data_IF_413850333248
#
_entry.id   IF_413850333248
#
_cell.length_a   1.000
_cell.length_b   1.000
_cell.length_c   1.000
_cell.angle_alpha   90.00
_cell.angle_beta   90.00
_cell.angle_gamma   90.00
#
_symmetry.space_group_name_H-M   'P 1'
#
loop_
_entity.id
_entity.type
_entity.pdbx_description
1 polymer ?
#
# COMPACT_ATOMS: atom_id res chain seq x y z
N UNK A 1 -34.23 -8.46 -56.23
CA UNK A 1 -33.38 -8.94 -55.35
C UNK A 1 -33.35 -7.60 -55.12
N UNK A 2 -34.07 -7.23 -53.81
CA UNK A 2 -34.17 -6.14 -52.76
C UNK A 2 -32.75 -6.07 -52.02
N UNK A 3 -31.76 -5.40 -52.50
CA UNK A 3 -30.16 -5.35 -51.69
C UNK A 3 -30.85 -4.84 -49.90
N UNK A 4 -30.22 -5.61 -48.93
CA UNK A 4 -30.45 -5.96 -47.56
C UNK A 4 -29.52 -4.93 -46.60
N UNK A 5 -29.65 -3.44 -47.23
CA UNK A 5 -28.66 -2.31 -47.23
C UNK A 5 -28.85 -1.99 -45.60
N UNK A 6 -29.85 -1.65 -45.44
CA UNK A 6 -30.51 -0.38 -44.15
C UNK A 6 -30.38 -1.02 -42.93
N UNK A 7 -30.30 -2.33 -43.20
CA UNK A 7 -30.18 -3.00 -41.19
C UNK A 7 -28.26 -3.37 -40.87
N UNK A 8 -27.28 -3.28 -42.05
CA UNK A 8 -26.02 -3.12 -41.94
C UNK A 8 -25.90 -1.61 -41.19
N UNK A 9 -26.31 -0.13 -42.48
CA UNK A 9 -25.88 1.06 -41.83
C UNK A 9 -26.71 1.24 -40.20
N UNK A 10 -27.58 0.82 -39.73
CA UNK A 10 -28.37 0.87 -38.63
C UNK A 10 -27.60 0.44 -37.81
N UNK A 11 -27.38 -0.75 -37.64
CA UNK A 11 -26.04 -1.14 -36.84
C UNK A 11 -24.73 -1.13 -36.34
N UNK A 12 -24.45 -0.32 -37.60
CA UNK A 12 -23.06 0.60 -37.54
C UNK A 12 -23.78 1.51 -36.87
N UNK A 13 -24.88 2.61 -36.55
CA UNK A 13 -24.71 3.60 -36.27
C UNK A 13 -25.17 3.62 -34.50
N UNK A 14 -26.14 2.37 -34.35
CA UNK A 14 -26.14 2.11 -33.23
C UNK A 14 -24.54 1.47 -31.94
N UNK A 15 -23.60 1.06 -33.11
CA UNK A 15 -22.51 0.71 -32.18
C UNK A 15 -22.00 2.08 -32.32
N UNK A 16 -21.55 2.83 -33.07
CA UNK A 16 -21.03 4.24 -32.50
C UNK A 16 -21.30 4.88 -31.76
N UNK A 17 -22.98 5.06 -31.57
CA UNK A 17 -23.77 5.43 -30.36
C UNK A 17 -23.14 5.03 -29.01
N UNK A 18 -22.83 3.65 -28.60
CA UNK A 18 -22.97 3.38 -27.57
C UNK A 18 -21.46 3.33 -27.26
N UNK A 19 -20.55 3.01 -28.25
CA UNK A 19 -18.92 3.66 -28.03
C UNK A 19 -18.88 4.87 -27.79
N UNK A 20 -19.35 6.05 -28.16
CA UNK A 20 -19.55 7.08 -27.74
C UNK A 20 -20.09 8.04 -26.05
N UNK A 21 -21.67 6.65 -26.35
CA UNK A 21 -21.91 7.22 -24.48
C UNK A 21 -21.13 5.94 -23.49
N UNK A 22 -20.79 5.28 -24.14
CA UNK A 22 -18.99 4.49 -23.17
C UNK A 22 -17.87 5.60 -22.98
N UNK A 23 -17.22 6.01 -24.04
CA UNK A 23 -16.46 6.81 -23.81
C UNK A 23 -17.04 8.33 -22.98
N UNK A 24 -17.74 8.72 -23.05
CA UNK A 24 -18.37 9.74 -22.16
C UNK A 24 -18.53 9.49 -20.77
N UNK A 25 -18.54 8.34 -20.49
CA UNK A 25 -19.05 7.67 -19.55
C UNK A 25 -17.60 7.38 -18.35
N UNK A 26 -16.50 7.02 -19.56
CA UNK A 26 -15.37 6.67 -18.79
C UNK A 26 -14.43 8.58 -18.45
N UNK A 27 -14.51 9.09 -19.68
CA UNK A 27 -14.30 10.39 -19.44
C UNK A 27 -14.74 11.05 -18.11
N UNK A 28 -16.31 11.13 -18.03
CA UNK A 28 -16.75 10.97 -16.71
C UNK A 28 -15.76 10.61 -15.40
N UNK A 29 -16.09 9.28 -15.25
CA UNK A 29 -14.81 8.53 -14.38
C UNK A 29 -13.61 8.91 -13.96
N UNK A 30 -12.92 9.17 -15.21
CA UNK A 30 -11.81 9.60 -15.22
C UNK A 30 -11.33 11.26 -14.37
N UNK A 31 -11.97 11.55 -14.64
CA UNK A 31 -12.67 13.40 -14.63
C UNK A 31 -12.93 13.54 -12.72
N UNK A 32 -13.15 12.31 -12.46
CA UNK A 32 -13.69 12.48 -10.66
C UNK A 32 -12.66 12.23 -10.07
N UNK A 33 -12.61 10.91 -10.59
CA UNK A 33 -11.15 10.16 -10.13
C UNK A 33 -9.93 11.26 -10.29
N UNK A 34 -9.49 12.50 -11.12
CA UNK A 34 -8.30 12.98 -11.37
C UNK A 34 -8.24 14.38 -9.93
N UNK A 35 -9.61 14.57 -9.97
CA UNK A 35 -10.55 15.77 -9.60
C UNK A 35 -9.76 15.40 -7.75
N UNK A 36 -10.43 14.35 -7.59
CA UNK A 36 -10.27 13.46 -6.31
C UNK A 36 -8.50 13.40 -5.78
N UNK A 37 -7.80 13.19 -6.95
CA UNK A 37 -6.96 12.32 -6.48
C UNK A 37 -5.86 13.52 -6.63
N UNK A 38 -6.08 14.73 -7.55
CA UNK A 38 -5.07 15.98 -7.05
C UNK A 38 -5.56 17.17 -6.18
N UNK A 39 -6.63 16.59 -5.49
CA UNK A 39 -7.19 17.06 -3.70
C UNK A 39 -6.02 16.53 -3.02
N UNK A 40 -5.99 15.14 -2.78
CA UNK A 40 -5.45 14.07 -2.09
C UNK A 40 -3.85 14.58 -2.14
N UNK A 41 -3.37 14.88 -3.28
CA UNK A 41 -2.04 15.36 -3.19
C UNK A 41 -1.85 16.81 -2.94
N UNK A 42 -2.35 17.22 -2.28
CA UNK A 42 -2.43 18.85 -2.16
C UNK A 42 -2.51 18.80 -0.80
N UNK A 43 -3.10 17.49 -0.02
CA UNK A 43 -3.06 17.67 1.25
C UNK A 43 -2.65 16.98 2.02
N UNK A 44 -1.52 15.95 1.09
CA UNK A 44 -0.42 14.95 1.10
C UNK A 44 0.59 16.35 1.16
N UNK A 45 1.03 16.94 0.62
CA UNK A 45 1.44 18.43 0.37
C UNK A 45 1.75 19.01 1.69
N UNK A 46 0.65 18.71 2.58
CA UNK A 46 0.26 19.90 3.39
C UNK A 46 0.33 19.32 4.31
N UNK A 47 0.83 17.81 4.69
CA UNK A 47 1.23 17.02 5.16
C UNK A 47 -0.28 16.78 6.49
N UNK A 48 -1.43 16.74 6.08
CA UNK A 48 -2.71 16.56 6.00
C UNK A 48 -3.17 14.68 5.60
N UNK A 49 -2.53 13.88 6.04
CA UNK A 49 -2.54 12.63 5.54
C UNK A 49 -4.16 12.50 6.04
N UNK A 50 -4.82 12.69 7.12
CA UNK A 50 -6.36 11.99 7.01
C UNK A 50 -7.21 12.61 5.87
N UNK A 51 -6.70 13.76 5.69
CA UNK A 51 -7.65 14.57 4.79
C UNK A 51 -7.52 13.78 3.17
N UNK A 52 -5.95 13.36 3.11
CA UNK A 52 -5.26 12.77 2.27
C UNK A 52 -6.52 11.40 2.13
N UNK A 53 -6.33 10.80 2.71
CA UNK A 53 -6.79 9.45 2.40
C UNK A 53 -8.08 9.87 2.42
N UNK A 54 -8.91 10.46 2.92
CA UNK A 54 -10.64 10.64 2.34
C UNK A 54 -10.56 10.93 0.56
N UNK A 55 -9.86 11.67 0.39
CA UNK A 55 -9.93 12.05 -1.55
C UNK A 55 -9.40 10.83 -2.01
N UNK A 56 -8.29 10.18 -1.46
CA UNK A 56 -7.93 9.47 -1.81
C UNK A 56 -9.01 8.36 -2.46
N UNK A 57 -9.48 7.67 -1.34
CA UNK A 57 -10.41 6.81 -0.90
C UNK A 57 -11.66 6.95 -2.04
N UNK A 58 -11.87 8.52 -2.24
CA UNK A 58 -13.25 8.62 -3.32
C UNK A 58 -12.36 8.53 -4.77
N UNK A 59 -10.95 8.90 -4.68
CA UNK A 59 -10.62 8.86 -6.21
C UNK A 59 -11.11 7.23 -6.35
N UNK A 60 -10.72 6.16 -5.46
CA UNK A 60 -10.56 4.69 -5.51
C UNK A 60 -11.89 4.01 -6.17
N UNK A 61 -12.66 4.21 -5.28
CA UNK A 61 -13.95 4.42 -5.96
C UNK A 61 -14.44 4.36 -7.74
N UNK A 62 -13.78 5.60 -8.17
CA UNK A 62 -13.17 5.60 -9.66
C UNK A 62 -12.85 4.90 -10.71
N UNK A 63 -12.32 3.78 -9.90
CA UNK A 63 -11.00 2.67 -10.50
C UNK A 63 -11.90 1.60 -10.57
N UNK A 64 -11.15 0.77 -11.93
CA UNK A 64 -11.66 -0.53 -12.05
C UNK A 64 -10.77 -1.59 -11.64
N UNK A 65 -9.48 -1.60 -11.58
CA UNK A 65 -8.51 -2.37 -10.80
C UNK A 65 -7.29 -1.19 -9.77
N UNK A 66 -6.87 -1.93 -9.33
CA UNK A 66 -5.64 -1.27 -8.30
C UNK A 66 -4.93 -0.26 -9.05
N UNK A 67 -5.35 0.83 -8.70
CA UNK A 67 -4.28 2.45 -9.38
C UNK A 67 -3.13 2.58 -8.42
N UNK A 68 -1.92 2.56 -8.73
CA UNK A 68 -0.62 2.28 -8.01
C UNK A 68 -0.50 3.51 -7.85
N UNK A 69 -1.03 4.41 -7.72
CA UNK A 69 -1.04 5.90 -7.55
C UNK A 69 -1.43 5.60 -6.27
N UNK A 70 -2.96 5.65 -6.27
CA UNK A 70 -3.68 5.60 -5.79
C UNK A 70 -3.57 4.86 -4.55
N UNK A 71 -2.95 3.61 -4.43
CA UNK A 71 -2.66 2.32 -3.68
C UNK A 71 -1.53 3.03 -2.42
N UNK A 72 -0.27 3.67 -3.18
CA UNK A 72 0.57 4.40 -3.16
C UNK A 72 -0.04 4.89 -1.78
N UNK A 73 -0.42 6.32 -2.47
CA UNK A 73 -0.72 7.76 -1.64
C UNK A 73 -1.56 6.94 -0.76
N UNK A 74 -2.36 6.19 -0.83
CA UNK A 74 -2.91 5.64 0.43
C UNK A 74 -1.85 4.74 1.86
N UNK A 75 -1.20 3.71 0.91
CA UNK A 75 -0.56 3.22 2.23
C UNK A 75 0.29 4.41 2.81
N UNK A 76 1.18 5.32 2.24
CA UNK A 76 1.85 6.58 2.55
C UNK A 76 1.25 6.79 3.60
N UNK A 77 0.09 7.52 3.52
CA UNK A 77 -0.66 8.31 4.22
C UNK A 77 -0.97 7.45 5.61
N UNK A 78 -1.25 6.18 5.27
CA UNK A 78 -1.63 5.40 6.64
C UNK A 78 -0.76 4.87 8.01
N UNK A 79 0.59 4.96 7.15
CA UNK A 79 1.89 4.77 7.45
C UNK A 79 1.86 6.14 8.13
N UNK A 80 1.90 7.13 7.91
CA UNK A 80 2.16 8.58 8.37
C UNK A 80 0.90 8.93 9.47
N UNK A 81 -0.21 7.96 9.32
CA UNK A 81 -0.70 8.80 10.81
C UNK A 81 -0.40 7.22 12.00
N UNK A 82 -0.03 6.59 11.55
CA UNK A 82 0.82 5.13 12.82
C UNK A 82 -0.09 4.10 12.32
N UNK A 83 -1.36 4.15 11.02
CA UNK A 83 -2.27 2.95 11.42
C UNK A 83 -1.68 1.81 10.27
N UNK A 84 -0.42 1.09 11.07
CA UNK A 84 0.28 0.18 10.00
C UNK A 84 -0.43 -0.78 9.39
N UNK A 85 -1.86 -1.44 9.97
CA UNK A 85 -2.65 -2.40 10.15
C UNK A 85 -3.38 -2.45 8.45
N UNK A 86 -3.81 -0.62 8.26
CA UNK A 86 -4.66 -0.76 7.44
C UNK A 86 -3.33 -0.20 5.98
N UNK A 87 -2.17 -0.02 6.29
CA UNK A 87 -1.16 0.41 5.59
C UNK A 87 -0.45 -1.01 4.83
N UNK A 88 -0.76 -1.83 5.48
CA UNK A 88 -0.40 -3.27 5.06
C UNK A 88 -1.12 -3.74 3.85
N UNK A 89 -2.47 -3.26 4.06
CA UNK A 89 -3.64 -3.99 2.80
C UNK A 89 -3.05 -3.06 1.49
N UNK A 90 -2.54 -1.53 1.47
CA UNK A 90 -2.24 -1.00 0.33
C UNK A 90 -1.30 -1.23 -0.01
N UNK A 91 -0.11 -1.83 0.49
CA UNK A 91 1.12 -2.15 0.23
C UNK A 91 0.94 -3.64 -0.35
N UNK A 92 -0.09 -4.27 0.12
CA UNK A 92 -0.30 -5.98 -0.02
C UNK A 92 -0.05 -6.02 -2.08
N UNK A 93 -1.57 -4.70 -2.29
CA UNK A 93 -2.40 -4.03 -3.32
C UNK A 93 -0.89 -3.90 -4.33
N UNK A 94 0.06 -2.72 -3.65
CA UNK A 94 1.30 -2.46 -4.27
C UNK A 94 2.21 -3.44 -5.14
N UNK A 95 2.43 -4.89 -4.18
CA UNK A 95 3.04 -5.97 -4.32
C UNK A 95 2.44 -6.70 -5.16
N UNK A 96 1.41 -6.79 -5.78
CA UNK A 96 0.36 -7.55 -6.06
C UNK A 96 0.60 -7.15 -8.10
N UNK A 97 0.68 -5.22 -7.62
CA UNK A 97 0.76 -4.94 -9.03
C UNK A 97 1.76 -4.95 -9.94
N UNK A 98 3.13 -4.67 -8.96
CA UNK A 98 4.56 -5.16 -9.11
C UNK A 98 5.27 -6.07 -8.09
N UNK A 99 4.73 -7.11 -8.40
CA UNK A 99 5.59 -8.60 -7.63
C UNK A 99 7.50 -7.89 -7.46
N UNK A 100 7.91 -7.49 -8.41
CA UNK A 100 9.32 -7.15 -8.85
C UNK A 100 9.76 -6.13 -7.98
N UNK A 101 9.22 -5.42 -7.42
CA UNK A 101 9.18 -4.27 -7.08
C UNK A 101 10.16 -4.38 -5.41
N UNK A 102 10.85 -4.44 -5.21
CA UNK A 102 12.01 -4.65 -4.11
C UNK A 102 11.71 -3.96 -2.88
N UNK A 103 11.35 -2.34 -3.32
CA UNK A 103 11.23 -1.46 -2.11
C UNK A 103 9.60 -1.64 -1.30
N UNK A 104 8.80 -1.81 -2.58
CA UNK A 104 7.64 -1.97 -2.13
C UNK A 104 7.49 -3.28 -0.90
N UNK A 105 7.83 -4.07 -1.61
CA UNK A 105 7.83 -5.57 -1.12
C UNK A 105 8.54 -5.62 0.51
N UNK A 106 9.55 -4.42 0.55
CA UNK A 106 10.66 -4.39 1.62
C UNK A 106 9.68 -3.86 2.85
N UNK A 107 9.20 -2.74 2.84
CA UNK A 107 8.19 -1.97 3.08
C UNK A 107 7.14 -2.56 3.80
N UNK A 108 6.57 -3.41 3.46
CA UNK A 108 5.49 -4.02 3.32
C UNK A 108 5.81 -5.40 4.75
N UNK A 109 7.14 -5.81 4.57
CA UNK A 109 8.10 -6.37 5.53
C UNK A 109 8.28 -5.99 7.03
N UNK A 110 8.47 -4.46 6.55
CA UNK A 110 8.52 -3.39 7.53
C UNK A 110 7.50 -3.70 8.88
N UNK A 111 6.45 -3.39 7.90
CA UNK A 111 4.67 -2.70 8.62
C UNK A 111 4.95 -4.37 9.37
N UNK A 112 4.58 -5.50 8.31
CA UNK A 112 4.65 -7.01 8.73
C UNK A 112 5.10 -6.78 10.69
N UNK A 113 6.19 -6.69 10.74
CA UNK A 113 7.46 -6.77 12.13
C UNK A 113 6.23 -5.31 12.95
N UNK A 114 6.40 -4.78 12.41
CA UNK A 114 5.48 -3.29 13.56
C UNK A 114 4.13 -4.01 13.77
N UNK A 115 3.38 -4.31 13.26
CA UNK A 115 2.48 -5.05 13.53
C UNK A 115 2.37 -6.67 13.88
N UNK A 116 3.62 -7.00 14.08
CA UNK A 116 3.68 -8.13 14.76
C UNK A 116 2.99 -9.70 13.94
N UNK A 117 3.28 -9.23 12.80
CA UNK A 117 2.60 -10.27 12.05
C UNK A 117 3.83 -11.10 11.44
N UNK A 118 4.72 -11.57 12.30
CA UNK A 118 6.21 -11.91 11.84
C UNK A 118 6.27 -13.06 11.08
N UNK A 119 5.13 -13.56 10.69
CA UNK A 119 4.63 -14.93 9.80
C UNK A 119 4.78 -14.22 8.38
N UNK A 120 3.70 -13.41 7.82
CA UNK A 120 3.50 -12.19 6.74
C UNK A 120 4.89 -11.93 6.50
N UNK A 121 5.92 -11.21 7.63
CA UNK A 121 7.15 -10.56 7.76
C UNK A 121 7.95 -11.76 6.44
N UNK A 122 8.40 -12.86 7.34
CA UNK A 122 9.31 -14.14 6.90
C UNK A 122 8.38 -14.29 5.59
N UNK A 123 6.95 -14.27 4.72
CA UNK A 123 6.93 -14.47 3.83
C UNK A 123 7.33 -13.51 2.55
N UNK A 124 7.54 -12.06 2.63
CA UNK A 124 8.24 -11.23 2.30
C UNK A 124 9.80 -11.27 2.83
N UNK A 125 10.45 -11.62 3.16
CA UNK A 125 11.68 -12.25 3.57
C UNK A 125 12.19 -13.15 2.17
N UNK A 126 11.47 -14.14 2.72
CA UNK A 126 11.55 -14.95 1.33
C UNK A 126 11.23 -14.78 -0.06
N UNK A 127 9.98 -13.80 -0.30
CA UNK A 127 10.78 -13.64 -1.29
C UNK A 127 11.53 -12.78 -2.08
N UNK A 128 12.05 -12.01 -1.29
CA UNK A 128 12.79 -11.03 -1.43
C UNK A 128 14.22 -11.74 -1.73
N UNK A 129 14.71 -12.81 -0.95
CA UNK A 129 15.91 -13.69 -1.07
C UNK A 129 15.70 -14.10 -2.72
N UNK A 130 14.42 -14.76 -3.04
CA UNK A 130 14.25 -15.33 -4.29
C UNK A 130 14.19 -14.70 -5.44
N UNK A 131 14.50 -13.15 -5.21
CA UNK A 131 14.49 -12.14 -6.51
C UNK A 131 16.51 -11.90 -6.73
N UNK A 132 17.09 -13.20 -6.37
CA UNK A 132 18.40 -13.03 -6.66
C UNK A 132 19.64 -11.45 -6.70
N UNK A 133 18.65 -10.66 -6.16
CA UNK A 133 19.36 -9.72 -6.50
C UNK A 133 20.39 -8.90 -5.19
N UNK A 134 21.26 -8.12 -5.10
CA UNK A 134 22.42 -8.07 -4.03
C UNK A 134 20.99 -7.20 -3.26
N UNK A 135 21.02 -5.82 -3.33
CA UNK A 135 19.73 -4.95 -2.89
C UNK A 135 18.62 -5.62 -2.00
N UNK A 136 18.09 -6.81 -2.42
CA UNK A 136 16.89 -7.75 -2.19
C UNK A 136 17.43 -8.43 -1.23
N UNK A 137 18.25 -8.83 -1.02
CA UNK A 137 19.48 -9.87 -0.29
C UNK A 137 19.69 -9.20 1.16
N UNK A 138 20.04 -7.79 0.82
CA UNK A 138 20.24 -6.93 1.93
C UNK A 138 19.08 -6.24 3.05
N UNK A 139 18.20 -5.94 2.25
CA UNK A 139 16.85 -5.84 2.56
C UNK A 139 16.28 -6.95 3.15
N UNK A 140 16.37 -8.11 3.11
CA UNK A 140 15.83 -9.44 3.77
C UNK A 140 16.56 -9.65 4.68
N UNK A 141 18.27 -9.69 5.29
CA UNK A 141 19.12 -9.61 6.27
C UNK A 141 18.62 -8.61 6.98
N UNK A 142 18.08 -7.53 6.95
CA UNK A 142 17.89 -6.33 7.74
C UNK A 142 16.42 -6.66 8.37
N UNK A 143 15.68 -7.36 7.39
CA UNK A 143 14.42 -7.73 8.02
C UNK A 143 14.66 -8.56 9.30
N UNK A 144 15.38 -9.74 8.74
CA UNK A 144 15.57 -10.96 9.87
C UNK A 144 16.23 -10.63 11.40
N UNK A 145 17.00 -9.31 10.93
CA UNK A 145 17.96 -8.77 11.75
C UNK A 145 16.81 -7.83 13.06
N UNK A 146 15.82 -7.56 12.57
CA UNK A 146 14.75 -6.69 12.98
C UNK A 146 13.60 -7.27 13.92
N UNK A 147 13.61 -8.77 13.13
CA UNK A 147 12.18 -9.71 13.65
C UNK A 147 13.03 -10.14 14.80
N UNK A 148 14.22 -10.49 15.06
CA UNK A 148 14.83 -11.23 16.08
C UNK A 148 15.09 -10.14 17.07
N UNK A 149 15.71 -8.89 16.80
CA UNK A 149 16.01 -7.88 18.12
C UNK A 149 14.46 -7.77 19.06
N UNK A 150 13.32 -7.51 17.94
CA UNK A 150 11.95 -7.04 18.70
C UNK A 150 11.57 -8.63 18.73
N UNK A 151 11.98 -9.53 18.60
CA UNK A 151 11.61 -11.11 19.56
C UNK A 151 12.51 -11.30 20.84
N UNK A 152 13.79 -10.85 20.78
CA UNK A 152 14.29 -11.08 21.74
C UNK A 152 14.26 -9.78 22.83
N UNK A 153 13.83 -8.43 22.14
CA UNK A 153 13.39 -7.49 23.34
C UNK A 153 12.22 -7.64 24.25
N UNK A 154 10.82 -8.58 23.18
CA UNK A 154 9.64 -9.07 23.49
C UNK A 154 10.19 -10.24 24.78
N UNK A 155 11.08 -11.04 24.48
CA UNK A 155 11.02 -12.07 25.63
C UNK A 155 11.36 -11.51 26.74
N UNK A 156 12.42 -10.79 26.48
CA UNK A 156 13.34 -10.29 28.03
C UNK A 156 11.83 -9.60 28.92
N UNK A 157 11.34 -8.37 27.91
CA UNK A 157 9.90 -7.89 28.66
C UNK A 157 9.26 -9.11 29.44
N UNK A 158 8.96 -9.39 28.52
CA UNK A 158 7.90 -10.52 28.92
C UNK A 158 8.64 -11.50 30.18
N UNK A 159 9.51 -12.24 30.16
CA UNK A 159 10.42 -12.87 31.50
C UNK A 159 10.80 -11.81 33.01
N UNK A 160 10.88 -10.31 32.44
CA UNK A 160 10.74 -9.23 33.27
C UNK A 160 9.94 -9.57 34.15
N UNK A 161 8.42 -8.69 32.89
CA UNK A 161 7.36 -8.15 34.20
C UNK A 161 6.88 -10.13 34.65
N UNK A 162 7.20 -11.24 34.22
CA UNK A 162 6.78 -12.15 35.29
C UNK A 162 7.88 -12.69 36.74
N UNK A 163 8.99 -12.14 36.66
CA UNK A 163 9.95 -12.64 37.65
C UNK A 163 9.80 -11.54 38.75
N UNK A 164 9.74 -9.96 37.89
CA UNK A 164 9.90 -8.94 38.90
C UNK A 164 8.68 -7.73 38.32
N UNK A 165 7.48 -8.70 38.83
CA UNK A 165 6.18 -7.26 38.53
C UNK A 165 6.21 -6.10 38.60
N UNK A 166 7.14 -5.50 39.49
CA UNK A 166 7.30 -3.84 40.05
C UNK A 166 8.29 -3.81 39.88
N UNK A 167 9.42 -4.52 38.51
CA UNK A 167 10.48 -3.37 38.35
C UNK A 167 10.31 -2.69 37.32
N UNK A 168 10.82 -0.89 38.11
CA UNK A 168 10.18 -0.11 37.66
C UNK A 168 10.84 -0.10 36.37
N UNK A 169 10.76 0.13 35.06
CA UNK A 169 11.00 -0.33 33.80
C UNK A 169 12.51 1.02 33.81
N UNK A 170 13.94 0.23 33.60
CA UNK A 170 15.02 0.79 33.55
C UNK A 170 14.53 1.43 31.95
N UNK A 171 15.19 2.66 31.65
CA UNK A 171 15.39 2.97 30.57
C UNK A 171 16.25 2.52 29.87
N UNK A 172 16.30 1.59 28.55
CA UNK A 172 16.69 0.98 27.75
C UNK A 172 17.09 2.44 26.90
N UNK A 173 17.32 3.68 27.68
CA UNK A 173 18.16 4.41 26.87
C UNK A 173 19.53 4.39 25.75
N UNK A 174 19.58 3.45 24.75
CA UNK A 174 20.10 3.66 23.82
C UNK A 174 20.08 4.83 22.97
N UNK A 175 19.02 5.74 23.35
CA UNK A 175 19.41 7.23 22.65
C UNK A 175 20.69 7.87 23.17
N UNK A 176 22.22 8.21 22.95
CA UNK A 176 22.88 9.30 22.53
C UNK A 176 21.51 10.29 22.15
N UNK A 177 21.25 11.23 23.53
CA UNK A 177 20.98 12.42 23.35
C UNK A 177 22.64 13.16 22.69
N UNK A 178 22.08 13.54 21.27
CA UNK A 178 23.34 14.60 20.71
C UNK A 178 22.86 15.49 20.82
N UNK A 179 23.47 16.49 21.66
CA UNK A 179 23.73 17.96 21.90
C UNK A 179 23.36 18.49 20.27
#
# INVERSE_FOLDING_TARGET
>A
MKKHKGSFSAVVVSIMVIVLICATGYLFCQTIKNRNLSKAQNLLAADDYTGAIEYFLKADKFTLRPDSEIQRGLAESYVRIGDNEEACEYYEKLVELDPSNIEDRYILGMLYIEVKDYKKAESQISALRGMKKEEATNHADELTSQIQTKMVKGFFQDFVDKIVPNFKKLPFTGESEND
#
